data_IF_774456523545
#
_entry.id   IF_774456523545
#
_cell.length_a   1.000
_cell.length_b   1.000
_cell.length_c   1.000
_cell.angle_alpha   90.00
_cell.angle_beta   90.00
_cell.angle_gamma   90.00
#
_symmetry.space_group_name_H-M   'P 1'
#
loop_
_entity.id
_entity.type
_entity.pdbx_description
1 polymer ?
#
# COMPACT_ATOMS: atom_id res chain seq x y z
N UNK A 1 -12.46 19.73 11.67
CA UNK A 1 -12.34 17.99 11.51
C UNK A 1 -12.03 17.63 9.77
N UNK A 2 -10.82 17.52 9.65
CA UNK A 2 -10.46 16.90 8.29
C UNK A 2 -10.68 15.55 8.44
N UNK A 3 -11.72 14.95 7.59
CA UNK A 3 -12.64 13.16 7.56
C UNK A 3 -10.98 12.91 6.74
N UNK A 4 -10.51 12.38 7.53
CA UNK A 4 -9.30 12.21 7.08
C UNK A 4 -8.56 10.38 6.88
N UNK A 5 -9.09 10.54 5.60
CA UNK A 5 -8.66 9.30 4.59
C UNK A 5 -7.07 8.97 4.87
N UNK A 6 -6.87 8.71 5.30
CA UNK A 6 -5.59 7.74 6.47
C UNK A 6 -5.22 6.95 4.87
N UNK A 7 -5.72 6.07 4.06
CA UNK A 7 -5.42 5.61 2.41
C UNK A 7 -4.62 6.77 2.00
N UNK A 8 -5.25 7.93 1.48
CA UNK A 8 -4.97 8.72 0.88
C UNK A 8 -3.41 9.37 1.06
N UNK A 9 -3.21 9.60 2.31
CA UNK A 9 -2.17 10.16 2.91
C UNK A 9 -1.37 9.44 3.30
N UNK A 10 -1.21 8.04 3.43
CA UNK A 10 -0.40 6.87 2.79
C UNK A 10 0.44 6.90 1.53
N UNK A 11 -0.87 6.95 0.71
CA UNK A 11 -0.33 6.66 -0.63
C UNK A 11 0.65 7.94 -1.10
N UNK A 12 0.57 9.55 -0.68
CA UNK A 12 1.02 10.26 -1.29
C UNK A 12 2.64 9.87 -0.10
N UNK A 13 2.81 9.47 0.97
CA UNK A 13 3.92 9.29 1.20
C UNK A 13 5.14 8.69 1.06
N UNK A 14 6.18 9.30 0.51
CA UNK A 14 7.62 8.63 -0.12
C UNK A 14 8.35 8.03 0.59
N UNK A 15 7.70 8.10 2.36
CA UNK A 15 8.76 7.13 3.31
C UNK A 15 8.23 6.05 3.16
N UNK A 16 7.66 5.29 2.99
CA UNK A 16 6.82 3.86 3.44
C UNK A 16 6.66 3.25 1.55
N UNK A 17 6.70 4.18 0.60
CA UNK A 17 6.60 3.14 -0.62
C UNK A 17 6.68 4.31 -1.61
N UNK A 18 7.20 3.29 -2.96
CA UNK A 18 7.84 4.30 -3.95
C UNK A 18 6.85 3.89 -4.94
N UNK A 19 6.65 4.54 -6.02
CA UNK A 19 6.15 4.55 -7.59
C UNK A 19 7.13 4.67 -8.22
N UNK A 20 6.91 3.14 -9.07
CA UNK A 20 8.56 3.11 -10.28
C UNK A 20 7.59 1.68 -11.01
N UNK A 21 7.42 1.91 -12.53
CA UNK A 21 6.84 1.29 -13.81
C UNK A 21 7.78 -0.51 -13.36
N UNK A 22 8.99 -0.44 -12.95
CA UNK A 22 9.55 -2.01 -12.98
C UNK A 22 9.33 -2.36 -11.25
N UNK A 23 8.38 -2.08 -10.44
CA UNK A 23 8.40 -1.86 -8.84
C UNK A 23 7.23 -3.01 -8.93
N UNK A 24 7.36 -3.99 -8.26
CA UNK A 24 6.40 -4.85 -7.33
C UNK A 24 6.52 -4.95 -6.15
N UNK A 25 5.19 -4.98 -5.41
CA UNK A 25 4.46 -5.27 -4.12
C UNK A 25 3.66 -6.07 -3.49
N UNK A 26 3.56 -7.05 -2.82
CA UNK A 26 2.51 -8.29 -1.94
C UNK A 26 1.35 -7.02 -1.62
N UNK A 27 0.32 -7.44 -1.81
CA UNK A 27 -0.70 -6.50 -1.55
C UNK A 27 -0.86 -6.72 0.18
N UNK A 28 0.02 -7.81 0.98
CA UNK A 28 0.64 -8.05 2.51
C UNK A 28 1.59 -6.95 2.90
N UNK A 29 2.49 -6.65 2.22
CA UNK A 29 3.60 -5.79 2.68
C UNK A 29 3.00 -4.60 2.09
N UNK A 30 2.56 -4.34 1.72
CA UNK A 30 1.51 -3.00 1.07
C UNK A 30 0.65 -2.69 2.66
N UNK A 31 -0.48 -3.25 3.38
CA UNK A 31 -0.71 -3.13 4.32
C UNK A 31 0.13 -3.33 5.28
N UNK A 32 1.45 -3.86 6.09
CA UNK A 32 2.41 -3.47 6.72
C UNK A 32 2.24 -2.50 6.80
N UNK A 33 3.00 -1.91 5.73
CA UNK A 33 3.67 -0.39 5.42
C UNK A 33 2.94 0.65 6.02
N UNK A 34 1.57 0.33 5.87
CA UNK A 34 0.64 1.45 5.76
C UNK A 34 -0.31 1.09 7.21
N UNK A 35 0.49 -0.15 8.26
CA UNK A 35 -0.42 -0.33 10.00
C UNK A 35 0.97 0.72 10.53
N UNK A 36 2.18 0.37 9.85
CA UNK A 36 3.53 0.45 10.78
C UNK A 36 3.03 2.82 10.20
N UNK A 37 2.85 3.04 8.88
CA UNK A 37 2.22 4.14 8.75
C UNK A 37 1.42 4.86 10.25
N UNK A 38 0.22 4.36 10.55
CA UNK A 38 -0.54 4.23 10.93
C UNK A 38 -0.25 4.55 12.42
N UNK A 39 1.00 3.61 12.91
CA UNK A 39 0.95 3.75 14.21
C UNK A 39 2.33 4.83 14.15
N UNK A 40 2.80 5.25 13.52
CA UNK A 40 4.17 6.53 13.16
C UNK A 40 3.18 7.97 13.24
N UNK A 41 1.96 7.80 12.81
CA UNK A 41 0.86 9.04 12.69
C UNK A 41 -0.59 9.11 13.55
N UNK A 42 -0.05 8.20 14.39
CA UNK A 42 -1.07 8.31 15.44
C UNK A 42 -3.12 7.95 15.11
N UNK A 43 -2.72 7.23 14.07
CA UNK A 43 -3.71 6.94 13.32
C UNK A 43 -4.16 5.35 13.39
N UNK A 44 -5.95 5.07 13.31
CA UNK A 44 -5.91 3.63 13.30
C UNK A 44 -5.57 3.17 11.38
N UNK A 45 -5.63 2.06 11.47
CA UNK A 45 -5.50 1.71 10.37
C UNK A 45 -6.78 0.87 9.63
N UNK A 46 -7.60 0.97 9.03
CA UNK A 46 -8.59 0.08 8.07
C UNK A 46 -8.04 -0.83 8.17
N UNK A 47 -9.14 -2.04 8.37
CA UNK A 47 -9.51 -3.49 8.22
C UNK A 47 -8.48 -3.78 6.47
N UNK A 48 -7.94 -5.29 6.63
CA UNK A 48 -7.25 -5.40 5.26
C UNK A 48 -8.50 -5.29 4.10
N UNK A 49 -9.63 -5.94 4.54
CA UNK A 49 -10.73 -5.77 3.37
C UNK A 49 -11.07 -4.41 2.93
N UNK A 50 -11.07 -3.82 3.66
CA UNK A 50 -11.23 -2.06 2.90
C UNK A 50 -10.02 -1.44 2.34
N UNK A 51 -8.75 -1.70 2.80
CA UNK A 51 -7.45 -1.59 2.01
C UNK A 51 -7.12 -2.22 0.99
N UNK A 52 -7.39 -3.26 0.59
CA UNK A 52 -7.35 -3.91 -0.69
C UNK A 52 -8.51 -3.46 -1.38
N UNK A 53 -9.73 -3.40 -1.17
CA UNK A 53 -10.76 -2.42 -1.83
C UNK A 53 -9.87 -0.73 -2.06
N UNK A 54 -9.80 -0.31 -1.44
CA UNK A 54 -9.07 0.92 -1.92
C UNK A 54 -7.98 1.06 -2.79
N UNK A 55 -7.03 -0.06 -2.73
CA UNK A 55 -6.14 -0.28 -3.48
C UNK A 55 -6.29 -0.60 -4.64
N UNK A 56 -7.62 -1.31 -5.06
CA UNK A 56 -8.11 -1.74 -6.22
C UNK A 56 -8.69 -0.82 -7.16
N UNK A 57 -9.82 0.00 -6.20
CA UNK A 57 -10.82 1.26 -7.12
C UNK A 57 -9.18 2.13 -7.74
N UNK A 58 -8.36 2.83 -6.24
CA UNK A 58 -7.27 3.56 -7.07
C UNK A 58 -6.28 3.48 -7.50
N UNK A 59 -6.29 1.70 -7.87
CA UNK A 59 -5.14 1.47 -9.04
C UNK A 59 -4.54 2.89 -9.97
N UNK A 60 -5.57 2.85 -10.61
CA UNK A 60 -5.55 3.82 -11.40
C UNK A 60 -4.80 4.94 -11.52
N UNK A 61 -5.66 5.38 -10.82
CA UNK A 61 -4.82 7.12 -10.30
C UNK A 61 -3.63 6.50 -9.49
N UNK A 62 -3.01 5.79 -9.60
CA UNK A 62 -1.58 5.23 -9.01
C UNK A 62 -0.80 5.01 -10.03
N UNK A 63 -1.32 4.56 -11.06
CA UNK A 63 -0.66 3.50 -12.23
C UNK A 63 -0.10 2.45 -11.74
N UNK A 64 -0.87 1.75 -10.44
CA UNK A 64 -1.05 0.17 -10.14
C UNK A 64 -1.62 -0.75 -11.24
N UNK A 65 -0.47 -1.82 -11.40
CA UNK A 65 -1.05 -3.10 -12.26
C UNK A 65 -1.50 -3.94 -10.93
N UNK A 66 -2.91 -4.11 -10.96
CA UNK A 66 -3.29 -5.11 -10.22
C UNK A 66 -2.61 -6.99 -10.57
N UNK A 67 -1.87 -7.70 -9.95
CA UNK A 67 -1.43 -9.11 -10.33
C UNK A 67 -1.39 -10.22 -9.29
N UNK A 68 -1.89 -11.19 -9.69
CA UNK A 68 -1.70 -12.66 -9.02
C UNK A 68 -0.25 -13.47 -8.62
N UNK A 69 0.54 -12.70 -9.59
CA UNK A 69 2.06 -13.18 -9.34
C UNK A 69 2.73 -12.09 -9.08
N UNK A 70 3.26 -11.88 -7.72
CA UNK A 70 4.10 -10.89 -7.34
C UNK A 70 5.28 -12.36 -6.21
N UNK A 71 6.33 -12.30 -7.20
CA UNK A 71 7.24 -13.11 -6.68
C UNK A 71 6.65 -14.47 -6.46
N UNK A 72 5.71 -15.02 -7.00
CA UNK A 72 5.81 -16.46 -6.79
C UNK A 72 3.84 -16.52 -7.01
N UNK A 73 3.18 -16.65 -6.16
CA UNK A 73 1.98 -16.96 -6.35
C UNK A 73 0.95 -16.06 -5.54
N UNK A 74 2.12 -14.36 -4.85
CA UNK A 74 1.39 -13.81 -4.23
C UNK A 74 0.61 -12.79 -5.08
N UNK A 75 -0.76 -12.97 -4.65
CA UNK A 75 -1.47 -11.13 -4.89
C UNK A 75 -0.70 -10.02 -4.78
N UNK A 76 -1.07 -8.95 -5.34
CA UNK A 76 0.04 -7.65 -4.85
C UNK A 76 -0.31 -6.76 -6.19
N UNK A 77 0.51 -5.73 -6.25
CA UNK A 77 0.50 -4.53 -7.41
C UNK A 77 1.72 -3.96 -7.74
N UNK A 78 2.17 -4.06 -9.07
CA UNK A 78 3.20 -3.50 -9.93
C UNK A 78 3.04 -2.12 -10.35
N UNK A 79 4.07 -1.51 -10.22
CA UNK A 79 3.66 0.01 -10.31
C UNK A 79 4.16 1.01 -8.99
N UNK A 80 4.78 0.00 -7.85
CA UNK A 80 4.69 -0.03 -6.30
C UNK A 80 5.86 -0.90 -6.04
N UNK A 81 7.07 -0.30 -4.90
CA UNK A 81 7.85 -1.12 -4.19
C UNK A 81 7.36 -0.01 -2.78
N UNK A 82 7.54 -1.48 -2.00
CA UNK A 82 7.37 -0.83 -0.05
C UNK A 82 9.36 -0.82 0.15
N UNK A 83 9.25 0.08 1.00
CA UNK A 83 10.77 0.44 1.93
C UNK A 83 10.57 -1.41 3.15
N UNK A 84 12.04 -1.67 2.71
CA UNK A 84 12.03 -2.96 3.14
C UNK A 84 11.50 -3.43 4.62
N UNK A 85 12.18 -2.31 5.56
CA UNK A 85 11.83 -2.41 6.91
C UNK A 85 10.64 -2.11 7.26
N UNK A 86 9.44 -1.77 6.27
CA UNK A 86 7.75 -2.06 6.18
C UNK A 86 7.11 -3.16 5.64
N UNK A 87 8.16 -3.38 5.29
CA UNK A 87 7.44 -4.88 4.32
C UNK A 87 6.88 -6.19 5.26
N UNK A 88 7.70 -6.64 6.63
CA UNK A 88 7.72 -7.69 7.03
C UNK A 88 7.40 -7.12 8.75
N UNK A 89 7.07 -7.55 9.63
CA UNK A 89 6.67 -7.51 11.11
C UNK A 89 7.88 -8.16 12.25
#
# INVERSE_FOLDING_TARGET
>A
MADGNNLDQFMASDKYLRFAEDAAARSTHLFYAYSKWCMENLETPVSQKRFSQFLFKSAGKYNLTFSKHIGGEYRGYKGVSVRPDCALN
#
